data_IF_552139658220
#
_entry.id   IF_552139658220
#
_cell.length_a   1.000
_cell.length_b   1.000
_cell.length_c   1.000
_cell.angle_alpha   90.00
_cell.angle_beta   90.00
_cell.angle_gamma   90.00
#
_symmetry.space_group_name_H-M   'P 1'
#
loop_
_entity.id
_entity.type
_entity.pdbx_description
1 polymer ?
#
# COMPACT_ATOMS: atom_id res chain seq x y z
N UNK A 1 11.96 0.10 -11.66
CA UNK A 1 12.04 -0.81 -10.26
C UNK A 1 10.79 -1.00 -9.26
N UNK A 2 10.44 -1.86 -8.72
CA UNK A 2 9.60 -1.14 -7.89
C UNK A 2 9.45 -2.81 -6.73
N UNK A 3 9.80 -2.14 -5.01
CA UNK A 3 10.08 -3.02 -3.87
C UNK A 3 8.73 -3.44 -3.61
N UNK A 4 7.84 -4.91 -3.23
CA UNK A 4 6.82 -5.23 -2.18
C UNK A 4 7.15 -5.57 -1.25
N UNK A 5 6.20 -4.99 -0.48
CA UNK A 5 6.88 -5.12 1.35
C UNK A 5 5.67 -5.71 1.88
N UNK A 6 5.45 -7.43 2.26
CA UNK A 6 4.15 -7.70 2.71
C UNK A 6 4.47 -8.73 3.65
N UNK A 7 4.07 -8.92 4.52
CA UNK A 7 3.78 -9.64 6.35
C UNK A 7 2.38 -9.30 6.77
N UNK A 8 2.08 -10.25 7.84
CA UNK A 8 1.02 -9.42 8.99
C UNK A 8 1.17 -8.16 9.47
N UNK A 9 -0.27 -7.91 10.23
CA UNK A 9 0.17 -6.96 11.30
C UNK A 9 1.13 -7.11 11.99
N UNK A 10 1.93 -6.02 12.99
CA UNK A 10 2.68 -5.87 13.74
C UNK A 10 4.19 -6.64 13.49
N UNK A 11 4.16 -7.05 12.17
CA UNK A 11 5.55 -7.77 12.23
C UNK A 11 6.73 -6.64 11.55
N UNK A 12 6.30 -5.30 11.72
CA UNK A 12 7.51 -4.75 11.84
C UNK A 12 7.59 -3.64 10.26
N UNK A 13 6.47 -3.97 9.03
CA UNK A 13 6.73 -3.59 7.79
C UNK A 13 6.89 -2.28 7.50
N UNK A 14 6.08 -1.07 7.92
CA UNK A 14 5.82 0.11 8.05
C UNK A 14 7.51 0.77 8.45
N UNK A 15 8.67 0.14 9.40
CA UNK A 15 9.50 0.18 9.63
C UNK A 15 10.29 -0.01 8.76
N UNK A 16 10.87 -1.05 8.34
CA UNK A 16 11.16 -1.72 7.26
C UNK A 16 11.59 -0.61 5.91
N UNK A 17 9.69 -0.37 5.23
CA UNK A 17 9.71 0.47 4.31
C UNK A 17 10.37 1.52 4.61
N UNK A 18 10.19 2.11 5.39
CA UNK A 18 10.37 3.68 5.72
C UNK A 18 12.31 3.72 5.71
N UNK A 19 12.75 2.66 6.14
CA UNK A 19 14.15 2.71 6.32
C UNK A 19 14.82 2.15 4.66
N UNK A 20 14.43 1.27 4.39
CA UNK A 20 14.71 1.67 2.92
C UNK A 20 14.64 2.27 1.90
N UNK A 21 13.51 2.88 1.99
CA UNK A 21 13.34 4.37 1.08
C UNK A 21 14.34 5.48 1.11
N UNK A 22 14.58 5.82 2.57
CA UNK A 22 15.51 6.78 3.53
C UNK A 22 17.13 6.03 2.66
N UNK A 23 17.36 5.07 2.54
CA UNK A 23 18.25 4.53 1.90
C UNK A 23 18.89 4.70 0.24
N UNK A 24 17.34 4.11 -0.32
CA UNK A 24 17.28 3.96 -1.63
C UNK A 24 16.65 5.15 -2.39
N UNK A 25 16.30 6.09 -1.48
CA UNK A 25 15.40 7.34 -2.18
C UNK A 25 14.66 6.68 -2.92
N UNK A 26 13.80 5.76 -2.43
CA UNK A 26 12.17 5.28 -3.21
C UNK A 26 10.82 6.22 -2.63
N UNK A 27 10.18 6.47 -3.38
CA UNK A 27 8.66 6.95 -2.78
C UNK A 27 7.87 5.60 -2.05
N UNK A 28 7.32 5.88 -1.54
CA UNK A 28 6.55 4.81 -0.35
C UNK A 28 5.15 4.35 -1.25
N UNK A 29 4.47 3.81 -1.26
CA UNK A 29 2.97 3.45 -1.40
C UNK A 29 2.60 2.80 -0.79
N UNK A 30 1.76 3.22 0.35
CA UNK A 30 0.60 2.21 1.38
C UNK A 30 -0.43 1.86 0.24
N UNK A 31 -0.59 0.48 0.05
CA UNK A 31 -1.64 0.29 -0.79
C UNK A 31 -2.81 0.39 0.15
N UNK A 32 -2.81 -0.62 1.59
CA UNK A 32 -4.05 0.05 1.74
C UNK A 32 -4.54 1.49 2.72
N UNK A 33 -3.49 2.42 2.16
CA UNK A 33 -4.72 3.93 2.33
C UNK A 33 -5.13 3.98 0.85
N UNK A 34 -4.66 3.63 -0.03
CA UNK A 34 -4.90 3.90 -1.43
C UNK A 34 -6.29 2.92 -1.74
N UNK A 35 -6.40 1.88 -1.49
CA UNK A 35 -7.45 1.28 -0.90
C UNK A 35 -8.75 1.80 -0.14
N UNK A 36 -8.63 2.18 1.32
CA UNK A 36 -9.12 3.16 1.79
C UNK A 36 -9.71 4.21 1.08
N UNK A 37 -9.00 5.50 0.68
CA UNK A 37 -9.59 6.34 -0.09
C UNK A 37 -10.36 6.24 -1.37
N UNK A 38 -10.00 4.87 -2.09
CA UNK A 38 -10.48 4.62 -3.29
C UNK A 38 -12.19 3.98 -2.95
N UNK A 39 -12.13 3.78 -1.88
CA UNK A 39 -13.82 3.38 -1.59
C UNK A 39 -13.55 1.50 -2.15
N UNK A 40 -12.55 0.87 -1.45
CA UNK A 40 -12.51 -0.34 -2.34
C UNK A 40 -12.18 -1.14 -1.15
N UNK A 41 -12.67 -1.03 -0.38
CA UNK A 41 -12.92 -1.73 1.08
C UNK A 41 -13.88 -2.22 1.57
N UNK A 42 -14.36 -3.30 1.63
CA UNK A 42 -15.98 -3.79 2.58
C UNK A 42 -14.79 -4.29 4.28
N UNK A 43 -15.85 -3.83 4.94
CA UNK A 43 -15.30 -4.44 6.24
C UNK A 43 -16.17 -5.24 6.48
N UNK A 44 -15.21 -6.38 7.06
CA UNK A 44 -15.78 -7.72 7.51
C UNK A 44 -15.21 -7.87 9.00
N UNK A 45 -15.91 -7.60 9.92
CA UNK A 45 -15.86 -7.97 11.51
C UNK A 45 -14.53 -7.58 11.96
N UNK A 46 -13.42 -8.21 11.74
CA UNK A 46 -11.63 -7.71 12.27
C UNK A 46 -11.37 -7.45 10.98
N UNK A 47 -11.56 -7.84 9.49
CA UNK A 47 -10.77 -7.46 8.52
C UNK A 47 -11.23 -6.78 8.11
N UNK A 48 -10.36 -6.29 6.85
CA UNK A 48 -10.59 -5.18 5.46
C UNK A 48 -10.65 -5.84 4.38
N UNK A 49 -11.79 -6.00 3.94
CA UNK A 49 -11.45 -7.35 2.53
C UNK A 49 -11.28 -6.24 1.03
N UNK A 50 -10.71 -6.32 0.43
CA UNK A 50 -10.23 -5.82 -0.70
C UNK A 50 -10.42 -6.24 -2.00
N UNK A 51 -11.17 -5.52 -2.71
CA UNK A 51 -11.28 -6.07 -4.23
C UNK A 51 -10.11 -5.67 -4.82
N UNK A 52 -9.33 -6.58 -5.05
CA UNK A 52 -7.69 -6.82 -6.02
C UNK A 52 -7.81 -5.98 -7.14
N UNK A 53 -9.42 -6.35 -8.03
CA UNK A 53 -9.49 -6.14 -9.22
C UNK A 53 -9.62 -4.72 -9.65
N UNK A 54 -10.36 -4.06 -9.10
CA UNK A 54 -10.62 -2.85 -8.82
C UNK A 54 -9.29 -1.81 -8.35
N UNK A 55 -8.52 -2.57 -7.43
CA UNK A 55 -6.77 -1.54 -6.83
C UNK A 55 -6.39 -1.77 -8.26
N UNK A 56 -6.07 -2.88 -8.68
CA UNK A 56 -5.34 -3.05 -9.86
C UNK A 56 -5.81 -2.03 -10.51
N UNK A 57 -6.73 -1.66 -10.97
CA UNK A 57 -7.00 -0.86 -12.35
C UNK A 57 -6.96 0.75 -11.66
N UNK A 58 -7.35 0.73 -10.23
CA UNK A 58 -7.17 2.35 -9.86
C UNK A 58 -5.15 2.25 -9.63
N UNK A 59 -4.80 1.71 -9.45
CA UNK A 59 -3.30 1.83 -9.73
C UNK A 59 -2.71 1.74 -10.67
N UNK A 60 -3.24 1.45 -11.81
CA UNK A 60 -2.52 1.85 -13.04
C UNK A 60 -3.12 3.22 -13.64
N UNK A 61 -3.75 3.66 -13.17
CA UNK A 61 -4.86 4.93 -13.74
C UNK A 61 -4.07 6.29 -12.40
N UNK A 62 -3.47 6.04 -11.56
CA UNK A 62 -2.86 6.95 -10.53
C UNK A 62 -1.36 6.64 -11.10
N UNK A 63 -0.70 8.19 -10.89
CA UNK A 63 0.83 8.64 -10.89
C UNK A 63 1.20 8.13 -9.38
N UNK A 64 2.13 7.36 -9.41
CA UNK A 64 2.82 6.47 -7.77
C UNK A 64 4.09 7.06 -7.56
N UNK A 65 4.77 8.73 -8.34
CA UNK A 65 5.57 8.80 -7.92
C UNK A 65 5.99 9.65 -6.94
N UNK A 66 4.70 9.85 -6.08
CA UNK A 66 4.83 10.77 -4.65
C UNK A 66 4.61 9.32 -3.55
N UNK A 67 5.61 10.13 -2.06
CA UNK A 67 4.94 9.24 -1.11
C UNK A 67 3.21 9.28 -0.79
N UNK A 68 2.79 8.44 -0.40
CA UNK A 68 1.56 8.24 0.25
C UNK A 68 1.66 7.05 1.37
N UNK A 69 1.80 7.73 2.47
CA UNK A 69 2.01 7.18 3.77
C UNK A 69 1.11 7.44 5.07
#
# INVERSE_FOLDING_TARGET
>A
MSIAITGNPGTGKHTITKKISEILNFPIIDINIIAKDSGLFEKNENTNDVDTQKLGNTLKEKELDKTIV
#
